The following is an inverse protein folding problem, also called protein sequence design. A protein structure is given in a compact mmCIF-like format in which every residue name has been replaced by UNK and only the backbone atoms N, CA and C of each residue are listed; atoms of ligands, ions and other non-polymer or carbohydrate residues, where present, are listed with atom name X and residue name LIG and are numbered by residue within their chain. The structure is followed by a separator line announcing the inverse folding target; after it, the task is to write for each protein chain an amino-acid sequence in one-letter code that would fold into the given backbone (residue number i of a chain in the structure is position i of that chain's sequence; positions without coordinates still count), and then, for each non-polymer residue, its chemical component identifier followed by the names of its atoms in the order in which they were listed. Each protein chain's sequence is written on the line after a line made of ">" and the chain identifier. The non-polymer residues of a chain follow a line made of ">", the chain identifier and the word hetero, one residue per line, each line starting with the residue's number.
data_IF_298347647403
#
_entry.id   IF_298347647403
#
_cell.length_a   1.000
_cell.length_b   1.000
_cell.length_c   1.000
_cell.angle_alpha   90.00
_cell.angle_beta   90.00
_cell.angle_gamma   90.00
#
_symmetry.space_group_name_H-M   'P 1'
#
loop_
_entity.id
_entity.type
_entity.pdbx_description
1 polymer ?
#
# COMPACT_ATOMS: atom_id res chain seq x y z
N UNK A 1 -0.97 -6.05 5.82
CA UNK A 1 0.27 -5.81 5.54
C UNK A 1 0.71 -5.97 3.78
N UNK A 2 0.25 -5.34 3.14
CA UNK A 2 0.84 -5.43 1.74
C UNK A 2 2.21 -5.18 1.72
N UNK A 3 3.25 -5.36 0.08
CA UNK A 3 3.92 -4.72 0.07
C UNK A 3 3.65 -4.48 -1.63
N UNK A 4 3.64 -3.23 -1.64
CA UNK A 4 3.57 -2.31 -2.71
C UNK A 4 4.71 -1.95 -3.67
N UNK A 5 5.42 -3.00 -4.64
CA UNK A 5 6.00 -2.50 -5.69
C UNK A 5 5.58 -1.05 -6.49
N UNK A 6 6.27 -0.33 -6.62
CA UNK A 6 5.69 0.81 -7.75
C UNK A 6 7.02 1.13 -8.68
N UNK A 7 6.61 0.08 -10.15
CA UNK A 7 7.72 0.10 -11.32
C UNK A 7 7.48 1.41 -12.29
N UNK A 8 8.34 2.52 -12.05
CA UNK A 8 8.33 3.62 -12.52
C UNK A 8 8.89 3.82 -13.78
N UNK A 9 8.84 4.39 -14.82
CA UNK A 9 9.87 4.66 -16.05
C UNK A 9 10.01 6.44 -16.20
N UNK A 10 8.94 7.23 -15.64
CA UNK A 10 9.12 8.51 -15.58
C UNK A 10 9.46 8.68 -14.37
N UNK A 11 10.42 10.00 -14.65
CA UNK A 11 11.41 10.37 -13.18
C UNK A 11 10.32 10.89 -12.33
N UNK A 12 10.11 10.58 -11.13
CA UNK A 12 9.29 11.06 -10.24
C UNK A 12 10.27 11.60 -8.64
N UNK A 13 9.92 12.55 -8.82
CA UNK A 13 10.56 13.85 -7.63
C UNK A 13 9.72 12.99 -6.34
N UNK A 14 10.79 13.31 -4.96
CA UNK A 14 10.76 12.64 -3.80
C UNK A 14 9.23 13.00 -3.45
N UNK A 15 8.59 14.24 -3.75
CA UNK A 15 7.29 14.53 -3.24
C UNK A 15 6.26 13.72 -3.71
N UNK A 16 6.63 13.68 -5.11
CA UNK A 16 5.53 12.64 -6.02
C UNK A 16 5.51 11.01 -5.39
N UNK A 17 6.55 10.53 -4.33
CA UNK A 17 7.08 9.43 -4.41
C UNK A 17 5.99 9.25 -2.47
N UNK A 18 6.81 10.55 -1.40
CA UNK A 18 6.29 10.50 -0.87
C UNK A 18 4.61 10.90 -0.65
N UNK A 19 3.47 11.51 -1.44
CA UNK A 19 2.41 11.91 -1.63
C UNK A 19 1.73 10.53 -2.15
N UNK A 20 2.33 9.91 -3.10
CA UNK A 20 2.14 8.25 -3.71
C UNK A 20 1.87 7.41 -2.50
N UNK A 21 3.21 7.36 -1.96
CA UNK A 21 3.03 6.31 -0.95
C UNK A 21 2.02 6.53 0.32
N UNK A 22 1.89 7.95 0.67
CA UNK A 22 1.02 8.28 1.79
C UNK A 22 -0.44 7.83 0.74
N UNK A 23 -0.82 8.25 -0.33
CA UNK A 23 -2.06 7.47 -1.05
C UNK A 23 -2.45 6.59 -1.07
N UNK A 24 -1.49 5.55 -1.31
CA UNK A 24 -1.77 3.67 -1.29
C UNK A 24 -1.78 3.69 0.18
N UNK A 25 -1.46 4.07 1.13
CA UNK A 25 -1.19 3.54 2.23
C UNK A 25 -2.93 3.66 2.82
N UNK A 26 -3.65 5.07 2.86
CA UNK A 26 -4.46 5.66 3.09
C UNK A 26 -5.70 4.66 2.71
N UNK A 27 -5.63 4.51 1.33
CA UNK A 27 -6.47 3.38 0.43
C UNK A 27 -6.46 2.00 0.92
N UNK A 28 -5.63 1.42 1.44
CA UNK A 28 -5.27 -0.01 1.58
C UNK A 28 -5.87 -0.15 2.66
N UNK A 29 -5.77 1.08 4.29
CA UNK A 29 -5.59 1.16 5.33
C UNK A 29 -7.34 1.10 5.73
N UNK A 30 -7.74 2.28 4.66
CA UNK A 30 -9.47 2.33 4.48
C UNK A 30 -10.17 1.00 4.41
N UNK A 31 -10.26 0.92 3.02
CA UNK A 31 -10.62 0.03 2.65
C UNK A 31 -10.78 -1.18 3.28
N UNK A 32 -9.40 -2.24 3.79
CA UNK A 32 -9.39 -3.44 4.82
C UNK A 32 -9.08 -3.49 6.28
N UNK A 33 -9.38 -2.42 7.05
CA UNK A 33 -9.32 -1.58 8.42
C UNK A 33 -7.79 -1.61 8.67
N UNK A 34 -6.69 -1.78 7.87
CA UNK A 34 -5.44 -2.63 8.26
C UNK A 34 -4.85 -1.58 9.09
N UNK A 35 -3.93 -1.26 9.70
CA UNK A 35 -2.94 -0.52 10.35
C UNK A 35 -2.11 0.24 9.13
N UNK A 36 -2.29 1.63 9.44
CA UNK A 36 -1.06 2.10 8.12
C UNK A 36 0.29 1.89 8.03
N UNK A 37 0.92 1.46 9.74
CA UNK A 37 2.37 1.09 9.65
C UNK A 37 2.83 -0.36 8.99
N UNK A 38 1.49 -0.78 8.44
CA UNK A 38 1.57 -2.22 8.14
C UNK A 38 1.65 -2.09 6.54
N UNK A 39 1.74 -0.94 5.92
CA UNK A 39 1.57 -0.84 4.47
C UNK A 39 2.72 -0.37 3.99
N UNK A 40 3.58 -1.24 3.25
CA UNK A 40 4.56 -1.61 2.51
C UNK A 40 4.87 -0.69 1.41
N UNK A 41 5.59 0.28 1.06
CA UNK A 41 5.97 1.21 -0.63
C UNK A 41 7.25 1.37 -0.83
N UNK A 42 7.68 0.75 -1.66
CA UNK A 42 8.43 0.50 -2.37
C UNK A 42 8.65 1.08 -3.83
N UNK A 43 9.76 1.95 -4.51
CA UNK A 43 10.05 2.50 -6.08
C UNK A 43 11.03 1.75 -6.23
N UNK A 44 10.84 1.50 -7.45
CA UNK A 44 11.79 1.00 -8.86
C UNK A 44 11.93 1.69 -9.96
N UNK A 45 12.96 2.23 -9.91
CA UNK A 45 13.01 2.72 -11.67
C UNK A 45 13.11 1.78 -12.72
N UNK A 46 12.51 1.39 -13.35
CA UNK A 46 12.77 0.47 -14.22
C UNK A 46 12.92 1.48 -16.10
N UNK A 47 13.37 2.32 -15.99
CA UNK A 47 13.61 3.34 -17.32
C UNK A 47 14.67 2.41 -18.42
N UNK A 48 15.88 1.82 -17.50
CA UNK A 48 16.24 1.42 -18.06
C UNK A 48 16.28 -0.28 -18.68
N UNK A 49 15.17 -0.78 -18.44
CA UNK A 49 14.61 -2.10 -18.01
C UNK A 49 13.84 -2.65 -19.30
N UNK A 50 14.87 -3.47 -20.28
CA UNK A 50 13.61 -3.96 -21.41
C UNK A 50 12.08 -4.43 -21.07
N UNK A 51 11.23 -3.55 -21.48
CA UNK A 51 9.76 -4.24 -21.35
C UNK A 51 9.37 -4.62 -22.75
N UNK A 52 8.38 -5.85 -22.81
CA UNK A 52 7.78 -5.47 -24.43
C UNK A 52 6.30 -5.93 -24.47
N UNK A 53 5.59 -5.41 -24.79
CA UNK A 53 4.23 -5.55 -24.67
C UNK A 53 3.71 -6.06 -26.54
N UNK A 54 3.04 -7.04 -26.32
CA UNK A 54 2.18 -7.84 -27.88
C UNK A 54 3.77 -7.85 -28.78
N UNK A 55 4.79 -8.38 -28.14
CA UNK A 55 6.48 -8.43 -29.03
C UNK A 55 6.65 -7.11 -29.42
N UNK A 56 6.66 -5.70 -28.82
CA UNK A 56 7.09 -4.85 -29.43
C UNK A 56 8.03 -4.00 -28.09
N UNK A 57 9.01 -3.74 -28.34
CA UNK A 57 9.81 -2.73 -27.55
C UNK A 57 8.95 -1.76 -26.84
N UNK A 58 8.63 -1.12 -25.23
CA UNK A 58 7.52 -0.50 -24.90
C UNK A 58 8.14 -0.26 -23.52
N UNK A 59 7.54 0.69 -22.50
CA UNK A 59 7.99 1.41 -21.60
C UNK A 59 6.76 1.57 -20.80
N UNK A 60 6.18 1.51 -19.48
CA UNK A 60 4.78 1.49 -18.99
C UNK A 60 5.45 1.93 -17.23
N UNK A 61 4.80 2.43 -16.62
CA UNK A 61 4.36 2.37 -15.23
C UNK A 61 4.11 1.21 -14.48
N UNK A 62 3.82 0.92 -13.69
CA UNK A 62 3.39 -0.20 -13.09
C UNK A 62 3.38 -0.29 -11.37
N UNK A 63 2.21 -0.77 -11.18
CA UNK A 63 1.87 -0.84 -9.91
C UNK A 63 1.78 -2.34 -9.07
N UNK A 64 2.25 -3.24 -8.47
CA UNK A 64 2.09 -4.18 -7.72
C UNK A 64 1.64 -4.00 -6.92
N UNK A 65 0.82 -4.84 -6.20
CA UNK A 65 0.84 -5.30 -4.44
C UNK A 65 0.60 -6.37 -4.49
N UNK A 66 1.36 -6.90 -3.31
CA UNK A 66 1.44 -8.35 -2.89
C UNK A 66 0.39 -7.79 -1.61
N UNK A 67 -0.86 -8.79 -1.58
CA UNK A 67 -1.69 -8.44 -0.55
C UNK A 67 -2.27 -9.73 -0.04
N UNK A 68 -2.72 -9.64 1.04
CA UNK A 68 -3.45 -11.24 1.34
C UNK A 68 -4.82 -11.20 0.99
N UNK A 69 -5.58 -12.37 0.58
CA UNK A 69 -6.70 -11.98 0.31
C UNK A 69 -7.05 -13.43 1.62
N UNK A 70 -8.66 -13.45 1.04
CA UNK A 70 -9.34 -14.54 2.22
C UNK A 70 -11.20 -14.36 1.68
N UNK A 71 -11.85 -15.18 2.55
CA UNK A 71 -13.29 -14.40 2.20
C UNK A 71 -13.84 -13.45 2.77
N UNK A 72 -13.01 -12.52 3.59
CA UNK A 72 -13.59 -11.45 4.49
C UNK A 72 -12.81 -10.20 3.24
N UNK A 73 -12.72 -10.37 2.05
CA UNK A 73 -12.05 -9.42 1.37
C UNK A 73 -12.30 -9.77 -0.16
N UNK A 74 -13.78 -9.51 -0.40
CA UNK A 74 -14.10 -9.48 -1.82
C UNK A 74 -13.80 -9.16 -2.99
N UNK A 75 -13.74 -9.49 -4.01
CA UNK A 75 -12.74 -9.40 -5.36
C UNK A 75 -13.16 -7.24 -5.43
N UNK A 76 -14.29 -7.15 -5.25
CA UNK A 76 -15.14 -5.39 -5.38
C UNK A 76 -13.84 -4.81 -4.52
N UNK A 77 -13.55 -5.17 -3.44
CA UNK A 77 -12.68 -4.26 -2.83
C UNK A 77 -11.26 -4.22 -3.25
N UNK A 78 -10.57 -4.90 -3.91
CA UNK A 78 -9.41 -5.15 -4.54
C UNK A 78 -9.49 -4.24 -6.08
N UNK A 79 -10.57 -4.30 -6.60
CA UNK A 79 -11.17 -3.78 -8.23
C UNK A 79 -11.20 -2.11 -7.12
N UNK A 80 -11.41 -1.60 -6.46
CA UNK A 80 -11.98 -0.57 -5.45
C UNK A 80 -10.26 0.19 -5.55
N UNK A 81 -9.86 -0.62 -5.14
CA UNK A 81 -8.11 -0.45 -4.12
C UNK A 81 -8.15 -0.08 -5.85
N UNK A 82 -7.70 -0.66 -6.57
CA UNK A 82 -6.78 -0.44 -7.91
C UNK A 82 -7.25 0.61 -8.45
N UNK A 83 -8.65 0.81 -8.55
CA UNK A 83 -9.35 2.19 -9.28
C UNK A 83 -8.89 3.29 -8.31
N UNK A 84 -8.77 3.68 -6.91
CA UNK A 84 -8.23 4.63 -6.00
C UNK A 84 -6.89 4.72 -6.28
N UNK A 85 -6.13 4.17 -6.45
CA UNK A 85 -4.48 3.52 -6.87
C UNK A 85 -4.30 4.10 -8.10
N UNK A 86 -4.98 4.50 -9.04
CA UNK A 86 -5.22 5.19 -10.24
C UNK A 86 -5.59 6.32 -10.61
N UNK A 87 -6.71 6.69 -9.40
CA UNK A 87 -6.80 8.09 -9.17
C UNK A 87 -5.82 8.83 -8.47
N UNK A 88 -5.09 8.12 -7.61
CA UNK A 88 -4.26 8.92 -6.89
C UNK A 88 -2.99 9.19 -7.61
N UNK A 89 -2.78 8.45 -8.30
CA UNK A 89 -1.31 8.45 -9.73
C UNK A 89 -1.87 9.24 -10.73
N UNK A 90 -3.22 9.61 -11.04
CA UNK A 90 -3.44 10.47 -12.06
C UNK A 90 -3.66 11.94 -11.77
N UNK A 91 -3.69 12.06 -10.01
CA UNK A 91 -3.81 13.49 -9.42
C UNK A 91 -2.11 13.73 -8.81
N UNK A 92 -1.44 12.88 -9.02
CA UNK A 92 0.17 13.13 -8.29
C UNK A 92 0.83 13.55 -9.46
N UNK A 93 1.25 12.17 -10.69
CA UNK A 93 2.07 11.92 -11.28
C UNK A 93 1.82 12.75 -12.88
N UNK A 94 0.40 12.07 -12.70
CA UNK A 94 -0.65 12.90 -14.49
C UNK A 94 -0.90 13.96 -14.65
N UNK A 95 -0.92 15.15 -13.97
CA UNK A 95 -0.82 16.59 -14.15
C UNK A 95 -1.22 17.52 -15.40
N UNK A 96 -1.89 17.89 -15.22
CA UNK A 96 -2.08 18.81 -16.51
C UNK A 96 -0.78 19.36 -16.71
N UNK A 97 0.18 20.03 -15.57
CA UNK A 97 1.25 20.59 -15.72
C UNK A 97 2.33 19.82 -15.97
N UNK A 98 2.31 18.42 -15.16
CA UNK A 98 3.38 17.57 -15.73
C UNK A 98 3.19 17.21 -17.63
N UNK A 99 1.67 17.18 -17.66
CA UNK A 99 1.73 16.57 -19.42
C UNK A 99 2.58 17.76 -19.97
N UNK A 100 2.12 18.79 -19.71
CA UNK A 100 2.31 19.99 -20.52
C UNK A 100 4.00 20.07 -20.35
N UNK A 101 4.91 20.17 -19.18
CA UNK A 101 6.39 20.24 -19.07
C UNK A 101 6.50 18.99 -19.61
N UNK A 102 6.09 17.83 -19.65
CA UNK A 102 6.71 17.11 -20.58
C UNK A 102 5.93 15.80 -21.20
N UNK A 103 5.79 16.51 -22.86
CA UNK A 103 5.05 16.16 -23.50
C UNK A 103 5.01 14.93 -24.16
N UNK A 104 6.45 13.79 -23.70
CA UNK A 104 7.11 13.21 -24.85
C UNK A 104 7.43 12.08 -23.98
N UNK A 105 6.81 12.08 -22.56
CA UNK A 105 6.94 11.33 -21.50
C UNK A 105 5.46 10.32 -21.64
N UNK A 106 5.18 9.27 -21.58
CA UNK A 106 3.85 8.61 -21.00
C UNK A 106 3.54 8.49 -19.71
N UNK A 107 3.00 9.14 -18.70
CA UNK A 107 3.00 9.93 -17.34
C UNK A 107 1.68 8.23 -17.18
N UNK A 108 0.71 7.72 -17.80
CA UNK A 108 -0.07 6.92 -17.87
C UNK A 108 0.44 6.12 -16.30
N UNK A 109 -0.39 5.55 -15.59
CA UNK A 109 -0.48 4.56 -14.88
C UNK A 109 -0.96 3.09 -16.00
N UNK A 110 0.17 2.61 -16.41
CA UNK A 110 -0.31 1.43 -17.26
C UNK A 110 -0.99 0.08 -16.63
N UNK A 111 -0.47 -0.33 -15.40
CA UNK A 111 -1.06 -1.13 -15.13
C UNK A 111 -1.03 -1.51 -13.40
N UNK A 112 -2.40 -1.88 -12.69
CA UNK A 112 -2.11 -1.82 -10.86
C UNK A 112 -2.67 -3.28 -10.75
N UNK A 113 -2.23 -3.81 -10.53
CA UNK A 113 -1.88 -5.55 -9.96
C UNK A 113 -1.87 -6.03 -8.85
N UNK A 114 -2.75 -6.55 -7.87
CA UNK A 114 -2.81 -6.86 -7.10
C UNK A 114 -3.02 -8.26 -6.88
N UNK A 115 -1.68 -8.85 -5.94
CA UNK A 115 -1.49 -9.98 -6.07
C UNK A 115 -1.90 -10.67 -4.67
N UNK A 116 -2.91 -11.86 -4.53
CA UNK A 116 -2.92 -12.71 -3.45
C UNK A 116 -1.72 -13.89 -3.14
N UNK A 117 -0.62 -12.93 -2.92
CA UNK A 117 0.06 -14.41 -2.89
C UNK A 117 0.69 -14.42 -1.57
N UNK A 118 0.06 -13.30 -0.56
CA UNK A 118 0.62 -13.81 1.00
C UNK A 118 0.37 -14.50 1.70
N UNK A 119 0.51 -15.47 1.46
CA UNK A 119 0.45 -16.81 2.07
C UNK A 119 0.57 -17.00 4.30
N UNK A 120 1.52 -16.25 4.06
CA UNK A 120 2.59 -15.88 5.32
C UNK A 120 3.29 -14.85 5.30
N UNK A 121 3.61 -14.34 6.70
CA UNK A 121 5.15 -13.43 6.85
C UNK A 121 4.84 -12.84 8.52
N UNK A 122 6.42 -12.40 8.49
CA UNK A 122 7.07 -11.84 9.14
C UNK A 122 7.24 -10.40 9.63
N UNK A 123 7.21 -9.66 10.25
CA UNK A 123 7.04 -8.28 10.15
C UNK A 123 7.02 -7.43 11.34
N UNK A 124 8.09 -6.12 11.11
CA UNK A 124 8.11 -5.74 12.82
C UNK A 124 8.63 -6.60 13.84
N UNK A 125 8.54 -7.50 14.01
CA UNK A 125 8.55 -8.22 15.12
C UNK A 125 7.48 -9.43 15.49
N UNK A 126 6.74 -9.78 14.74
CA UNK A 126 5.40 -10.47 14.61
C UNK A 126 5.27 -10.77 13.62
N UNK A 127 4.36 -12.04 13.83
CA UNK A 127 3.42 -13.17 12.79
C UNK A 127 2.58 -12.39 11.95
N UNK A 128 2.27 -12.33 10.67
CA UNK A 128 1.31 -11.59 10.14
C UNK A 128 -0.45 -12.15 10.14
N UNK A 129 -1.47 -11.80 10.44
CA UNK A 129 -2.79 -12.31 10.79
C UNK A 129 -2.98 -13.14 9.45
N UNK A 130 -4.15 -13.85 9.55
CA UNK A 130 -4.36 -13.78 8.34
C UNK A 130 -5.77 -12.54 7.66
N UNK A 131 -6.15 -12.80 6.61
CA UNK A 131 -6.87 -11.83 6.06
C UNK A 131 -8.01 -11.35 6.63
N UNK A 132 -8.51 -10.11 7.01
CA UNK A 132 -9.94 -9.99 7.94
C UNK A 132 -9.30 -10.53 9.48
N UNK A 133 -8.24 -10.88 9.90
CA UNK A 133 -7.97 -11.18 11.34
C UNK A 133 -7.20 -9.68 12.48
N UNK A 134 -7.14 -8.59 11.41
CA UNK A 134 -6.16 -7.59 11.57
C UNK A 134 -6.67 -6.95 12.91
N UNK A 135 -7.77 -7.20 13.24
CA UNK A 135 -8.61 -6.42 15.40
C UNK A 135 -7.75 -7.45 16.35
N UNK A 136 -8.29 -8.72 15.60
CA UNK A 136 -8.12 -9.72 16.93
C UNK A 136 -6.61 -9.74 16.80
N UNK A 137 -5.68 -9.63 15.71
CA UNK A 137 -4.32 -9.64 15.95
C UNK A 137 -3.71 -8.01 16.73
N UNK A 138 -4.36 -7.25 16.39
CA UNK A 138 -4.23 -6.26 17.74
C UNK A 138 -4.58 -6.17 18.36
N UNK A 139 -5.65 -6.87 19.00
CA UNK A 139 -6.12 -6.94 20.39
C UNK A 139 -4.84 -8.21 21.23
N UNK A 140 -4.89 -8.94 20.79
CA UNK A 140 -3.13 -10.21 20.96
C UNK A 140 -1.90 -9.52 21.26
N UNK A 141 -2.07 -8.52 20.73
CA UNK A 141 -0.47 -7.77 20.98
C UNK A 141 -0.13 -6.84 21.28
N UNK A 142 -1.24 -5.93 21.72
CA UNK A 142 -0.97 -4.36 21.88
C UNK A 142 -0.26 -4.11 23.10
N UNK A 143 -0.20 -4.93 24.15
CA UNK A 143 0.61 -4.64 25.34
C UNK A 143 2.13 -4.72 24.41
N UNK A 144 2.01 -5.59 23.31
CA UNK A 144 3.94 -5.75 22.92
C UNK A 144 4.14 -4.57 22.39
N UNK A 145 3.35 -3.90 21.31
CA UNK A 145 3.16 -2.59 20.80
C UNK A 145 3.48 -1.69 21.74
N UNK A 146 2.87 -1.69 23.14
CA UNK A 146 3.02 -0.07 23.87
C UNK A 146 4.43 -0.41 24.66
N UNK A 147 5.03 -1.68 24.62
CA UNK A 147 6.46 -2.00 25.28
C UNK A 147 7.27 -1.34 24.40
N UNK A 148 7.06 -1.80 22.88
CA UNK A 148 8.33 -1.44 21.76
C UNK A 148 8.24 0.14 21.83
N UNK A 149 7.03 0.65 22.03
CA UNK A 149 6.82 2.20 21.68
C UNK A 149 7.19 3.55 22.98
N UNK A 150 7.26 2.55 24.13
CA UNK A 150 7.82 2.78 25.43
C UNK A 150 9.51 2.35 25.41
N UNK A 151 10.00 1.84 24.62
CA UNK A 151 11.52 1.56 24.13
C UNK A 151 11.81 2.52 23.16
N UNK A 152 11.30 3.17 22.70
CA UNK A 152 11.33 4.35 21.39
C UNK A 152 11.17 3.88 20.27
N UNK A 153 10.59 2.81 20.13
CA UNK A 153 10.20 2.55 18.45
C UNK A 153 8.99 3.16 17.79
N UNK A 154 9.24 4.00 16.90
CA UNK A 154 8.06 5.02 16.29
C UNK A 154 6.88 4.75 15.30
N UNK A 155 7.25 3.54 14.84
CA UNK A 155 6.24 2.88 14.13
C UNK A 155 5.26 2.14 15.00
N UNK A 156 5.73 1.77 16.38
CA UNK A 156 5.36 1.27 17.16
C UNK A 156 4.32 2.52 18.23
N UNK A 157 4.71 3.40 17.79
CA UNK A 157 4.34 4.40 18.71
C UNK A 157 2.84 5.03 17.79
N UNK A 158 3.13 5.22 16.44
CA UNK A 158 1.94 5.77 15.66
C UNK A 158 1.33 4.50 15.55
N UNK A 159 1.45 3.42 15.28
CA UNK A 159 0.63 1.92 15.68
C UNK A 159 -0.70 2.26 16.83
N UNK A 160 -0.19 2.43 18.20
CA UNK A 160 -0.77 2.82 19.35
C UNK A 160 -1.66 3.86 19.38
N UNK A 161 -1.36 4.73 18.63
CA UNK A 161 -1.50 6.26 18.99
C UNK A 161 -2.97 6.42 17.54
N UNK A 162 -2.54 5.43 16.14
CA UNK A 162 -3.36 5.18 15.56
C UNK A 162 -4.90 4.07 15.89
N UNK A 163 -4.58 3.37 16.63
CA UNK A 163 -5.30 2.34 17.33
C UNK A 163 -6.21 3.17 18.10
N UNK A 164 -5.69 3.93 18.88
CA UNK A 164 -6.99 4.56 19.83
C UNK A 164 -7.67 5.48 19.32
N UNK A 165 -6.60 6.43 17.90
CA UNK A 165 -7.55 7.33 17.25
C UNK A 165 -9.13 7.03 16.73
N UNK A 166 -8.61 5.81 16.06
CA UNK A 166 -9.01 5.31 14.89
C UNK A 166 -10.60 4.30 16.18
N UNK A 167 -10.56 3.78 17.01
CA UNK A 167 -11.39 3.22 18.04
C UNK A 167 -11.11 1.64 17.69
N UNK A 168 -10.21 1.31 16.76
CA UNK A 168 -10.05 0.08 16.28
C UNK A 168 -10.39 -1.43 16.84
N UNK A 169 -10.08 -0.93 19.05
CA UNK A 169 -10.33 -1.96 19.52
C UNK A 169 -11.44 -1.49 20.66
N UNK A 170 -12.38 -0.58 20.00
CA UNK A 170 -13.67 -0.43 20.82
C UNK A 170 -15.13 -1.23 20.86
N UNK A 171 -14.79 -2.13 19.83
CA UNK A 171 -16.07 -2.87 19.43
C UNK A 171 -15.51 -4.45 19.07
N UNK A 172 -15.35 -4.92 20.57
CA UNK A 172 -15.52 -6.88 20.60
C UNK A 172 -16.64 -6.94 21.27
N UNK A 173 -17.78 -6.94 21.33
CA UNK A 173 -18.70 -7.65 22.21
C UNK A 173 -17.99 -9.26 21.62
N UNK A 174 -17.31 -9.43 23.00
CA UNK A 174 -16.91 -10.94 22.68
C UNK A 174 -18.70 -12.06 23.22
N UNK A 175 -18.89 -12.55 22.08
CA UNK A 175 -19.91 -13.75 21.74
C UNK A 175 -19.14 -15.30 21.92
#
# INVERSE_FOLDING_TARGET
>A
MPLFEIQHVVPLTDAQKDDLAEAITQIHATIFTTPRVAVNVKYTDVSNVLMYIAGKRRQGNHIIGNVRVGPARPQEDFDKECLEILAAWNRIVATPEEKKNAPNLDLRLRSCFLLGGMVAGYEAGFLIPPAGGDVKWLHDHIASFEEQAAAGDEDMADLVKEVKERGMLKNTTIF
#
